data_IF_420736178522
#
_entry.id   IF_420736178522
#
_cell.length_a   1.000
_cell.length_b   1.000
_cell.length_c   1.000
_cell.angle_alpha   90.00
_cell.angle_beta   90.00
_cell.angle_gamma   90.00
#
_symmetry.space_group_name_H-M   'P 1'
#
loop_
_entity.id
_entity.type
_entity.pdbx_description
1 polymer ?
#
# COMPACT_ATOMS: atom_id res chain seq x y z
N UNK A 1 -5.22 -21.95 2.55
CA UNK A 1 -4.03 -21.86 2.64
C UNK A 1 -4.29 -20.26 3.05
N UNK A 2 -3.42 -19.49 4.16
CA UNK A 2 -4.02 -18.20 4.84
C UNK A 2 -3.04 -17.49 3.39
N UNK A 3 -3.72 -15.91 2.77
CA UNK A 3 -3.02 -15.68 2.49
C UNK A 3 -2.92 -14.34 3.20
N UNK A 4 -1.59 -13.91 2.94
CA UNK A 4 -1.44 -11.95 3.62
C UNK A 4 -1.34 -11.06 2.60
N UNK A 5 -1.43 -11.70 1.52
CA UNK A 5 -1.93 -10.07 0.59
C UNK A 5 -3.23 -10.21 0.52
N UNK A 6 -3.91 -8.83 1.25
CA UNK A 6 -5.41 -8.44 0.72
C UNK A 6 -6.18 -8.74 -0.35
N UNK A 7 -5.36 -8.37 -1.47
CA UNK A 7 -5.57 -8.22 -2.88
C UNK A 7 -5.67 -9.43 -2.96
N UNK A 8 -4.81 -10.15 -2.96
CA UNK A 8 -5.12 -11.29 -3.56
C UNK A 8 -5.87 -12.31 -3.06
N UNK A 9 -6.05 -12.35 -1.36
CA UNK A 9 -7.26 -12.77 -0.84
C UNK A 9 -8.27 -13.01 -1.15
N UNK A 10 -8.71 -11.23 -1.84
CA UNK A 10 -10.30 -10.83 -2.00
C UNK A 10 -10.13 -11.22 -3.95
N UNK A 11 -9.47 -11.09 -4.18
CA UNK A 11 -9.45 -11.55 -5.70
C UNK A 11 -10.01 -13.22 -6.08
N UNK A 12 -9.03 -14.01 -5.16
CA UNK A 12 -9.29 -15.34 -5.27
C UNK A 12 -10.65 -15.63 -4.93
N UNK A 13 -11.42 -14.57 -3.96
CA UNK A 13 -13.25 -14.85 -3.51
C UNK A 13 -13.84 -14.25 -4.45
N UNK A 14 -13.26 -13.66 -5.24
CA UNK A 14 -14.32 -12.68 -6.57
C UNK A 14 -14.91 -11.68 -5.82
N UNK A 15 -14.27 -11.22 -4.88
CA UNK A 15 -14.70 -10.11 -3.89
C UNK A 15 -14.48 -8.24 -4.66
N UNK A 16 -14.35 -7.58 -5.18
CA UNK A 16 -14.11 -6.08 -5.36
C UNK A 16 -12.79 -5.87 -4.77
N UNK A 17 -11.71 -5.13 -4.97
CA UNK A 17 -10.69 -4.70 -4.69
C UNK A 17 -10.78 -3.49 -4.91
N UNK A 18 -10.73 -1.83 -3.69
CA UNK A 18 -11.01 -1.09 -4.00
C UNK A 18 -9.41 -0.06 -3.37
N UNK A 19 -8.95 0.05 -5.22
CA UNK A 19 -7.89 0.85 -5.01
C UNK A 19 -7.70 2.26 -4.85
N UNK A 20 -6.87 3.22 -4.36
CA UNK A 20 -6.71 4.47 -4.41
C UNK A 20 -6.49 5.51 -5.20
N UNK A 21 -5.91 4.26 -6.27
CA UNK A 21 -5.44 5.30 -7.86
C UNK A 21 -3.83 4.47 -7.83
N UNK A 22 -3.53 5.74 -8.52
CA UNK A 22 -2.03 5.87 -8.85
C UNK A 22 -1.47 6.96 -7.96
N UNK A 23 -0.28 6.62 -7.60
CA UNK A 23 0.39 7.34 -6.70
C UNK A 23 1.88 7.39 -7.20
N UNK A 24 2.22 9.17 -7.53
CA UNK A 24 3.67 9.02 -7.98
C UNK A 24 4.66 8.63 -7.24
N UNK A 25 5.67 7.92 -8.18
CA UNK A 25 7.15 7.89 -7.10
C UNK A 25 7.22 8.93 -6.55
N UNK A 26 8.38 8.81 -5.38
CA UNK A 26 8.19 9.63 -4.47
C UNK A 26 7.47 10.74 -3.78
N UNK A 27 5.77 10.79 -3.61
CA UNK A 27 5.16 11.57 -3.83
C UNK A 27 4.73 10.99 -1.93
N UNK A 28 5.45 11.44 -0.99
CA UNK A 28 4.81 10.86 -0.04
C UNK A 28 3.88 11.64 0.55
N UNK A 29 3.44 12.46 0.61
CA UNK A 29 1.89 13.43 1.24
C UNK A 29 1.35 12.23 0.64
N UNK A 30 0.73 12.03 -0.82
CA UNK A 30 0.07 11.17 -1.15
C UNK A 30 -0.25 9.62 -0.60
N UNK A 31 0.89 9.09 -0.45
CA UNK A 31 1.41 7.52 0.34
C UNK A 31 0.80 7.98 1.63
N UNK A 32 0.83 8.76 2.91
CA UNK A 32 0.71 8.78 3.81
C UNK A 32 -0.87 9.04 4.28
N UNK A 33 -1.61 10.02 2.94
CA UNK A 33 -2.69 9.81 2.69
C UNK A 33 -3.61 8.43 2.48
N UNK A 34 -2.68 7.67 1.50
CA UNK A 34 -3.34 6.26 1.16
C UNK A 34 -3.01 5.09 2.57
N UNK A 35 -1.62 5.43 3.13
CA UNK A 35 -1.89 4.61 4.29
C UNK A 35 -2.47 4.54 5.26
N UNK A 36 -3.19 5.26 5.56
CA UNK A 36 -4.39 6.02 6.37
C UNK A 36 -6.03 5.70 6.12
N UNK A 37 -6.11 5.43 4.81
CA UNK A 37 -7.60 5.48 4.12
C UNK A 37 -7.61 4.39 3.75
N UNK A 38 -8.85 3.44 4.25
CA UNK A 38 -9.56 2.06 4.35
C UNK A 38 -9.21 1.75 2.53
N UNK A 39 -8.50 1.78 1.60
CA UNK A 39 -7.93 0.91 0.65
C UNK A 39 -7.45 0.01 0.70
N UNK A 40 -7.56 -1.35 -0.19
CA UNK A 40 -7.08 -2.43 0.11
C UNK A 40 -5.72 -2.67 -1.03
N UNK A 41 -5.75 -1.69 -2.18
CA UNK A 41 -4.30 -1.47 -3.07
C UNK A 41 -4.11 -0.28 -2.78
N UNK A 42 -2.79 -0.37 -3.40
CA UNK A 42 -2.20 1.28 -3.93
C UNK A 42 -1.38 1.22 -5.57
N UNK A 43 -1.29 1.66 -6.51
CA UNK A 43 -0.55 1.62 -7.69
C UNK A 43 0.68 2.73 -7.28
N UNK A 44 1.75 2.11 -7.23
CA UNK A 44 3.36 2.90 -7.26
C UNK A 44 3.48 3.60 -8.48
N UNK A 45 3.13 4.54 -9.46
CA UNK A 45 3.56 4.90 -11.08
C UNK A 45 5.14 5.23 -10.93
N UNK A 46 5.99 3.79 -11.69
CA UNK A 46 7.43 3.82 -11.25
C UNK A 46 7.55 4.18 -13.30
N UNK A 47 6.76 3.85 -13.84
CA UNK A 47 7.14 3.78 -15.33
C UNK A 47 7.35 5.39 -15.84
N UNK A 48 6.77 6.61 -15.47
CA UNK A 48 6.39 7.48 -16.18
C UNK A 48 7.30 9.11 -15.59
N UNK A 49 7.63 8.56 -14.02
CA UNK A 49 7.92 9.69 -13.42
C UNK A 49 9.70 9.08 -13.16
N UNK A 50 9.75 7.29 -13.54
CA UNK A 50 11.11 7.01 -13.45
C UNK A 50 11.60 6.33 -12.25
N UNK A 51 11.85 5.06 -12.65
CA UNK A 51 12.41 4.32 -11.39
C UNK A 51 13.49 4.49 -10.37
N UNK A 52 13.33 4.73 -9.35
CA UNK A 52 13.84 4.56 -8.13
C UNK A 52 13.92 4.02 -6.71
N UNK A 53 14.56 2.79 -6.49
CA UNK A 53 14.59 1.52 -5.71
C UNK A 53 14.84 2.51 -4.26
N UNK A 54 15.34 3.76 -3.99
CA UNK A 54 15.56 4.61 -3.15
C UNK A 54 13.94 5.34 -2.81
N UNK A 55 13.59 5.89 -3.51
CA UNK A 55 12.31 6.60 -3.33
C UNK A 55 10.95 5.49 -2.50
N UNK A 56 10.99 3.98 -4.08
CA UNK A 56 9.79 3.09 -3.35
C UNK A 56 10.01 3.14 -2.14
N UNK A 57 11.50 2.31 -1.58
CA UNK A 57 12.06 2.08 -0.66
C UNK A 57 11.44 2.67 0.92
N UNK A 58 11.19 4.07 0.30
CA UNK A 58 10.78 5.53 1.43
C UNK A 58 9.34 5.28 1.41
N UNK A 59 8.57 5.31 0.29
CA UNK A 59 6.96 5.40 -0.04
C UNK A 59 6.70 4.20 0.86
N UNK A 60 7.41 3.24 0.82
CA UNK A 60 6.67 1.83 1.30
C UNK A 60 6.37 2.02 2.90
N UNK A 61 7.40 2.74 3.75
CA UNK A 61 7.18 2.88 5.04
C UNK A 61 6.53 3.72 5.49
N UNK A 62 5.18 4.64 5.10
CA UNK A 62 4.44 5.63 4.73
C UNK A 62 3.20 4.81 4.65
N UNK A 63 3.64 3.40 4.31
CA UNK A 63 2.25 2.79 4.24
C UNK A 63 1.81 1.82 5.38
N UNK A 64 2.90 1.87 6.57
CA UNK A 64 3.00 0.95 7.70
C UNK A 64 2.36 1.76 8.97
N UNK A 65 1.44 1.64 9.32
CA UNK A 65 0.93 2.71 10.43
C UNK A 65 1.90 2.00 11.48
N UNK A 66 2.59 2.11 11.75
CA UNK A 66 3.17 1.46 13.06
C UNK A 66 2.36 1.80 14.79
N UNK A 67 1.53 2.37 14.78
CA UNK A 67 1.09 2.72 15.83
C UNK A 67 -0.05 1.34 16.21
N UNK A 68 -0.56 1.32 14.34
CA UNK A 68 -1.48 0.36 14.82
C UNK A 68 -0.69 -1.29 14.93
N UNK A 69 0.25 -0.99 14.20
CA UNK A 69 1.42 -2.60 14.28
C UNK A 69 1.75 -2.93 15.98
N UNK A 70 2.26 -1.67 16.89
CA UNK A 70 2.18 -1.89 18.08
C UNK A 70 1.44 -1.94 18.58
N UNK A 71 -0.09 -1.47 18.31
CA UNK A 71 -1.14 -2.23 19.45
C UNK A 71 -1.54 -3.71 18.90
N UNK A 72 -1.61 -3.96 17.27
CA UNK A 72 -2.41 -5.43 17.16
C UNK A 72 -1.03 -6.39 17.42
N UNK A 73 0.08 -5.95 17.54
CA UNK A 73 1.19 -6.77 17.10
C UNK A 73 1.38 -7.99 16.47
N UNK A 74 1.03 -7.53 14.96
CA UNK A 74 0.61 -7.58 14.01
C UNK A 74 0.78 -6.62 12.94
N UNK A 75 1.06 -7.31 11.36
CA UNK A 75 1.10 -6.25 10.49
C UNK A 75 -0.53 -6.29 9.67
N UNK A 76 -1.16 -7.54 9.77
CA UNK A 76 -2.28 -7.64 9.62
C UNK A 76 -3.87 -7.11 11.08
#
# INVERSE_FOLDING_TARGET
MIRYNKVIELLEQDKPVFCSGLVWNGNLDDMTFVGDADYDMVIVEMEHQGFSFNDLRTMLQFLMNRKKVSEKGSLQ
#
